data_IF_455393289756
#
_entry.id   IF_455393289756
#
_cell.length_a   1.000
_cell.length_b   1.000
_cell.length_c   1.000
_cell.angle_alpha   90.00
_cell.angle_beta   90.00
_cell.angle_gamma   90.00
#
_symmetry.space_group_name_H-M   'P 1'
#
loop_
_entity.id
_entity.type
_entity.pdbx_description
1 polymer ?
#
# COMPACT_ATOMS: atom_id res chain seq x y z
N UNK A 1 23.13 68.06 -26.85
CA UNK A 1 22.28 67.11 -26.70
C UNK A 1 23.12 65.56 -27.02
N UNK A 2 24.07 65.47 -27.21
CA UNK A 2 24.65 64.24 -27.24
C UNK A 2 24.85 63.52 -25.79
N UNK A 3 25.67 64.63 -25.22
CA UNK A 3 25.45 64.03 -23.19
C UNK A 3 24.43 64.01 -22.71
N UNK A 4 23.57 64.32 -22.87
CA UNK A 4 22.11 63.80 -22.34
C UNK A 4 21.25 62.37 -22.45
N UNK A 5 21.94 62.18 -23.65
CA UNK A 5 21.71 60.30 -24.46
C UNK A 5 22.72 59.47 -23.94
N UNK A 6 23.63 59.91 -23.44
CA UNK A 6 24.19 59.24 -22.72
C UNK A 6 24.09 58.71 -21.15
N UNK A 7 23.43 59.82 -20.60
CA UNK A 7 22.68 59.29 -19.34
C UNK A 7 21.66 58.80 -19.29
N UNK A 8 20.61 58.99 -20.35
CA UNK A 8 19.49 58.28 -20.13
C UNK A 8 19.69 56.55 -20.39
N UNK A 9 20.73 56.40 -21.49
CA UNK A 9 21.60 54.80 -21.15
C UNK A 9 21.94 54.38 -20.51
N UNK A 10 22.85 55.03 -19.67
CA UNK A 10 23.25 54.54 -18.50
C UNK A 10 22.09 53.86 -17.23
N UNK A 11 21.00 55.07 -17.24
CA UNK A 11 19.95 54.47 -16.41
C UNK A 11 19.23 53.48 -16.70
N UNK A 12 18.77 53.63 -18.25
CA UNK A 12 18.27 52.10 -18.42
C UNK A 12 18.88 50.72 -19.03
N UNK A 13 20.45 51.26 -18.78
CA UNK A 13 21.20 49.97 -18.41
C UNK A 13 21.27 49.24 -16.95
N UNK A 14 20.74 49.98 -16.01
CA UNK A 14 21.48 49.90 -14.66
C UNK A 14 20.31 49.27 -14.16
N UNK A 15 18.57 49.77 -14.95
CA UNK A 15 17.85 49.03 -14.73
C UNK A 15 17.32 47.92 -15.13
N UNK A 16 17.45 47.77 -15.93
CA UNK A 16 17.89 46.11 -17.03
C UNK A 16 18.64 45.54 -16.06
N UNK A 17 20.00 45.84 -15.53
CA UNK A 17 20.84 44.79 -14.64
C UNK A 17 19.91 44.59 -13.26
N UNK A 18 19.34 45.60 -12.88
CA UNK A 18 18.42 45.38 -11.20
C UNK A 18 17.62 44.02 -11.81
N UNK A 19 16.41 44.63 -12.71
CA UNK A 19 15.72 43.47 -13.42
C UNK A 19 15.92 42.17 -13.03
N UNK A 20 17.22 42.10 -14.07
CA UNK A 20 17.63 40.54 -14.35
C UNK A 20 18.15 39.89 -12.83
N UNK A 21 18.59 40.82 -12.05
CA UNK A 21 19.01 40.56 -10.49
C UNK A 21 18.22 40.05 -9.87
N UNK A 22 17.00 41.01 -10.01
CA UNK A 22 15.53 40.47 -9.00
C UNK A 22 14.96 39.94 -9.41
N UNK A 23 14.84 39.06 -11.11
CA UNK A 23 14.29 38.14 -11.45
C UNK A 23 14.66 36.81 -11.31
N UNK A 24 16.13 36.72 -11.40
CA UNK A 24 16.91 35.57 -10.67
C UNK A 24 16.90 35.29 -9.52
N UNK A 25 16.61 36.42 -8.90
CA UNK A 25 16.23 36.08 -7.14
C UNK A 25 15.08 35.73 -6.73
N UNK A 26 14.29 35.97 -7.30
CA UNK A 26 12.82 35.69 -7.65
C UNK A 26 12.49 34.32 -7.86
N UNK A 27 12.89 33.68 -9.03
CA UNK A 27 13.18 32.45 -9.54
C UNK A 27 13.35 31.72 -8.89
N UNK A 28 14.57 31.78 -7.98
CA UNK A 28 15.82 30.73 -7.43
C UNK A 28 14.87 30.75 -6.14
N UNK A 29 13.93 32.18 -5.64
CA UNK A 29 12.80 31.55 -4.26
C UNK A 29 11.99 30.58 -4.78
N UNK A 30 11.35 30.72 -6.23
CA UNK A 30 9.99 30.15 -6.42
C UNK A 30 10.29 28.77 -6.57
N UNK A 31 11.65 28.28 -7.17
CA UNK A 31 12.30 27.16 -7.20
C UNK A 31 12.13 26.17 -5.81
N UNK A 32 13.06 27.15 -5.01
CA UNK A 32 12.91 26.98 -3.92
C UNK A 32 11.77 26.46 -2.58
N UNK A 33 10.50 27.35 -2.85
CA UNK A 33 9.73 27.07 -2.40
C UNK A 33 8.75 25.79 -3.05
N UNK A 34 8.63 25.64 -3.81
CA UNK A 34 8.48 24.48 -4.53
C UNK A 34 9.39 22.97 -4.35
N UNK A 35 10.44 23.00 -3.93
CA UNK A 35 11.37 21.74 -3.68
C UNK A 35 10.74 21.61 -2.34
N UNK A 36 11.07 22.91 -1.19
CA UNK A 36 10.55 22.42 0.18
C UNK A 36 9.39 22.43 0.41
N UNK A 37 8.57 22.38 -0.08
CA UNK A 37 7.14 21.77 -0.23
C UNK A 37 6.74 20.54 -0.80
N UNK A 38 7.42 20.18 -2.05
CA UNK A 38 7.54 18.49 -2.02
C UNK A 38 8.45 17.13 -0.91
N UNK A 39 9.60 18.29 -0.52
CA UNK A 39 10.16 17.11 0.68
C UNK A 39 9.34 17.15 1.80
N UNK A 40 8.37 17.94 2.24
CA UNK A 40 7.65 18.01 3.37
C UNK A 40 6.63 17.01 2.49
N UNK A 41 5.83 16.78 1.54
CA UNK A 41 4.96 15.85 1.11
C UNK A 41 5.78 14.53 1.12
N UNK A 42 6.72 14.37 0.32
CA UNK A 42 7.65 13.06 0.59
C UNK A 42 7.85 12.40 2.17
N UNK A 43 8.04 13.32 3.04
CA UNK A 43 8.68 13.09 4.13
C UNK A 43 6.99 12.86 5.21
N UNK A 44 5.84 13.45 4.99
CA UNK A 44 4.77 13.27 5.16
C UNK A 44 3.94 11.71 4.75
N UNK A 45 4.20 11.40 3.70
CA UNK A 45 3.57 10.61 2.81
C UNK A 45 4.72 8.86 3.75
N UNK A 46 5.84 9.35 3.73
CA UNK A 46 6.94 8.39 3.92
C UNK A 46 6.46 7.75 5.39
N UNK A 47 6.21 8.75 6.17
CA UNK A 47 5.50 8.39 8.00
C UNK A 47 4.36 8.08 7.84
N UNK A 48 3.39 8.45 6.74
CA UNK A 48 2.30 7.16 6.28
C UNK A 48 2.26 6.02 6.32
N UNK A 49 2.80 5.80 5.10
CA UNK A 49 2.96 4.24 4.56
C UNK A 49 4.02 3.67 5.94
N UNK A 50 4.98 3.89 6.32
CA UNK A 50 5.47 3.40 7.21
C UNK A 50 4.40 3.07 8.77
N UNK A 51 3.85 3.93 8.81
CA UNK A 51 2.86 3.74 10.02
C UNK A 51 1.95 2.84 9.80
N UNK A 52 1.34 2.51 8.49
CA UNK A 52 0.68 1.71 7.75
C UNK A 52 0.89 0.35 8.15
N UNK A 53 2.26 0.08 7.19
CA UNK A 53 2.80 -1.44 7.38
C UNK A 53 2.81 -1.80 8.78
N UNK A 54 3.24 -1.24 9.21
CA UNK A 54 4.09 -1.03 10.65
C UNK A 54 2.49 -1.79 11.67
N UNK A 55 1.01 -1.48 11.47
CA UNK A 55 0.08 -1.16 11.87
C UNK A 55 -0.64 -2.98 10.85
N UNK A 56 -0.22 -2.88 9.67
CA UNK A 56 -0.48 -4.52 8.96
C UNK A 56 0.48 -5.66 9.55
N UNK A 57 1.41 -5.56 10.02
CA UNK A 57 2.99 -6.44 10.93
C UNK A 57 2.12 -6.62 12.08
N UNK A 58 1.72 -5.66 12.36
CA UNK A 58 0.79 -6.03 14.33
C UNK A 58 -0.27 -7.05 14.00
N UNK A 59 -1.19 -6.47 12.84
CA UNK A 59 -2.39 -7.04 12.92
C UNK A 59 -2.03 -9.00 11.86
N UNK A 60 -0.87 -8.75 11.50
CA UNK A 60 -0.68 -10.01 11.11
C UNK A 60 0.02 -11.38 12.25
N UNK A 61 1.11 -10.42 13.10
CA UNK A 61 1.05 -11.13 13.99
C UNK A 61 0.46 -11.87 15.14
N UNK A 62 -1.03 -10.60 15.19
CA UNK A 62 -2.12 -11.28 15.96
C UNK A 62 -2.71 -12.38 15.21
N UNK A 63 -2.98 -12.56 14.12
CA UNK A 63 -3.61 -13.48 13.80
C UNK A 63 -2.59 -14.49 13.71
N UNK A 64 -0.98 -14.54 13.39
CA UNK A 64 -0.50 -15.74 14.01
C UNK A 64 -0.54 -15.64 15.14
N UNK A 65 -0.78 -15.40 16.09
CA UNK A 65 -0.97 -15.70 17.39
C UNK A 65 -2.32 -16.75 18.05
N UNK A 66 -3.19 -16.31 17.28
CA UNK A 66 -4.61 -17.10 17.48
C UNK A 66 -4.25 -18.43 16.61
N UNK A 67 -3.90 -18.34 15.52
CA UNK A 67 -3.40 -19.66 14.75
C UNK A 67 -2.22 -20.86 16.03
N UNK A 68 -1.22 -20.27 16.25
CA UNK A 68 -0.81 -20.52 17.49
C UNK A 68 -1.20 -20.94 18.81
N UNK A 69 -2.13 -20.23 19.03
CA UNK A 69 -2.68 -20.93 20.37
C UNK A 69 -4.67 -21.43 20.46
N UNK A 70 -4.24 -21.71 19.22
CA UNK A 70 -5.28 -22.85 18.76
C UNK A 70 -5.16 -23.95 17.88
N UNK A 71 -5.73 -25.19 18.42
CA UNK A 71 -5.85 -26.69 17.82
C UNK A 71 -6.07 -25.96 16.04
N UNK A 72 -7.28 -25.73 15.99
CA UNK A 72 -7.92 -25.19 14.60
C UNK A 72 -8.73 -24.03 14.69
N UNK A 73 -8.47 -22.93 13.81
CA UNK A 73 -8.90 -22.23 13.32
C UNK A 73 -10.33 -21.93 12.41
N UNK A 74 -11.71 -22.06 12.77
CA UNK A 74 -12.67 -22.09 11.53
C UNK A 74 -12.86 -20.76 11.05
N UNK A 75 -13.52 -20.78 9.94
CA UNK A 75 -13.61 -19.85 9.32
C UNK A 75 -14.26 -18.27 9.78
N UNK A 76 -15.37 -19.24 10.45
CA UNK A 76 -16.22 -17.90 11.02
C UNK A 76 -15.21 -17.61 12.31
N UNK A 77 -14.63 -18.04 12.85
CA UNK A 77 -13.52 -17.43 13.84
C UNK A 77 -12.38 -16.57 13.67
N UNK A 78 -12.15 -16.84 12.49
CA UNK A 78 -10.94 -16.25 11.05
C UNK A 78 -11.69 -14.75 10.69
N UNK A 79 -13.03 -14.73 10.33
CA UNK A 79 -14.02 -13.65 10.49
C UNK A 79 -14.25 -12.88 11.41
N UNK A 80 -14.89 -13.52 12.61
CA UNK A 80 -14.69 -12.72 13.77
C UNK A 80 -13.14 -11.88 13.92
N UNK A 81 -11.82 -12.80 13.91
CA UNK A 81 -11.05 -11.52 13.68
C UNK A 81 -10.41 -9.86 13.16
N UNK A 82 -10.78 -10.97 11.86
CA UNK A 82 -9.83 -10.10 11.42
C UNK A 82 -11.45 -8.89 10.16
N UNK A 83 -12.35 -9.23 10.44
CA UNK A 83 -13.48 -8.01 10.03
C UNK A 83 -12.74 -7.06 11.19
N UNK A 84 -12.93 -6.65 11.76
CA UNK A 84 -13.27 -5.64 12.84
C UNK A 84 -11.59 -4.83 12.42
N UNK A 85 -10.84 -5.74 12.02
CA UNK A 85 -9.34 -5.25 11.40
C UNK A 85 -9.27 -4.53 10.22
N UNK A 86 -9.92 -4.93 9.36
CA UNK A 86 -10.67 -4.38 8.38
C UNK A 86 -11.63 -3.33 8.23
N UNK A 87 -12.32 -3.27 9.08
CA UNK A 87 -13.26 -1.85 9.55
C UNK A 87 -12.53 -0.85 9.95
N UNK A 88 -11.61 -1.16 10.93
CA UNK A 88 -10.26 0.14 11.25
C UNK A 88 -9.20 0.63 10.71
N UNK A 89 -8.98 -0.11 9.62
CA UNK A 89 -7.86 -0.04 8.66
C UNK A 89 -8.02 -0.24 6.69
N UNK A 90 -8.96 0.70 6.17
CA UNK A 90 -9.34 0.66 4.98
C UNK A 90 -8.47 0.84 3.97
N UNK A 91 -7.39 0.82 4.52
CA UNK A 91 -5.66 0.43 3.64
C UNK A 91 -5.49 -0.81 3.38
N UNK A 92 -5.99 -1.82 4.05
CA UNK A 92 -6.23 -3.02 4.02
C UNK A 92 -7.18 -3.77 3.00
N UNK A 93 -7.12 -4.20 2.13
CA UNK A 93 -8.01 -4.67 1.37
C UNK A 93 -8.66 -6.09 1.55
N UNK A 94 -8.19 -6.93 2.51
CA UNK A 94 -8.28 -8.50 2.63
C UNK A 94 -7.62 -9.37 3.39
N UNK A 95 -8.02 -10.12 4.08
CA UNK A 95 -6.87 -11.10 4.82
C UNK A 95 -7.07 -12.73 4.54
N UNK A 96 -6.46 -12.92 4.18
CA UNK A 96 -6.39 -14.42 3.41
C UNK A 96 -5.58 -15.81 4.26
N UNK A 97 -6.19 -16.42 4.58
CA UNK A 97 -5.29 -17.68 5.53
C UNK A 97 -5.03 -18.83 4.41
N UNK A 98 -3.63 -19.00 4.07
CA UNK A 98 -3.49 -20.21 3.28
C UNK A 98 -2.46 -21.07 3.84
N UNK A 99 -2.99 -22.31 4.65
CA UNK A 99 -2.39 -23.71 4.80
C UNK A 99 -1.64 -24.09 3.91
N UNK A 100 -0.27 -24.67 4.45
CA UNK A 100 0.87 -25.76 3.66
C UNK A 100 -0.27 -26.99 3.99
N UNK A 101 -0.17 -27.84 2.38
CA UNK A 101 -0.74 -29.25 2.62
C UNK A 101 -0.17 -29.62 1.44
N UNK A 102 0.07 -31.14 1.69
CA UNK A 102 0.84 -31.95 1.14
C UNK A 102 0.03 -32.27 -0.22
N UNK A 103 0.38 -32.55 -1.75
CA UNK A 103 0.10 -33.29 -2.43
C UNK A 103 -0.64 -34.43 -2.04
N UNK A 104 -0.54 -35.28 -1.11
CA UNK A 104 -1.36 -36.29 -0.87
C UNK A 104 -2.52 -36.07 -0.13
N UNK A 105 -2.79 -34.78 0.42
CA UNK A 105 -4.05 -34.34 1.03
C UNK A 105 -5.04 -33.78 0.13
N UNK A 106 -4.29 -33.27 -1.08
CA UNK A 106 -4.93 -32.16 -1.51
C UNK A 106 -6.45 -32.67 -2.04
N UNK A 107 -6.58 -33.70 -2.47
CA UNK A 107 -7.82 -34.15 -3.00
C UNK A 107 -9.10 -34.30 -2.24
N UNK A 108 -8.45 -35.07 -0.43
CA UNK A 108 -9.58 -35.28 0.41
C UNK A 108 -10.01 -33.69 0.58
N UNK A 109 -8.38 -32.46 0.53
CA UNK A 109 -8.80 -31.52 1.21
C UNK A 109 -10.05 -30.68 0.35
N UNK A 110 -9.88 -30.59 -0.88
CA UNK A 110 -11.00 -30.27 -1.74
C UNK A 110 -11.92 -30.64 -1.95
N UNK A 111 -12.12 -32.18 -1.63
CA UNK A 111 -13.65 -32.81 -1.51
C UNK A 111 -14.22 -31.92 -0.13
N UNK A 112 -13.61 -32.27 0.94
CA UNK A 112 -14.26 -31.68 1.99
C UNK A 112 -14.37 -30.02 1.93
N UNK A 113 -13.67 -29.06 1.68
CA UNK A 113 -13.93 -27.90 1.58
C UNK A 113 -15.55 -27.55 0.39
N UNK A 114 -15.40 -28.51 -0.20
CA UNK A 114 -16.71 -28.60 -1.35
C UNK A 114 -18.07 -28.95 -0.23
N UNK A 115 -17.64 -30.00 0.26
CA UNK A 115 -18.67 -30.35 1.20
C UNK A 115 -19.24 -29.08 2.06
N UNK A 116 -18.68 -28.38 2.25
CA UNK A 116 -18.82 -27.31 3.62
C UNK A 116 -19.35 -25.89 2.37
N UNK A 117 -19.92 -26.13 1.08
CA UNK A 117 -20.38 -25.25 0.44
C UNK A 117 -19.77 -24.20 -0.38
N UNK A 118 -18.72 -24.51 -0.50
CA UNK A 118 -17.89 -24.10 -1.90
C UNK A 118 -17.26 -24.83 -3.10
N UNK A 119 -17.87 -25.12 -3.78
CA UNK A 119 -18.76 -26.66 -4.63
C UNK A 119 -17.02 -25.94 -5.66
N UNK A 120 -16.86 -24.98 -6.08
CA UNK A 120 -16.41 -24.38 -7.24
C UNK A 120 -14.38 -24.81 -6.34
N UNK A 121 -14.52 -24.91 -5.11
CA UNK A 121 -13.37 -24.70 -4.46
C UNK A 121 -12.16 -25.89 -5.57
N UNK A 122 -11.28 -25.39 -6.00
CA UNK A 122 -9.71 -26.14 -6.54
C UNK A 122 -8.44 -25.58 -6.24
N UNK A 123 -7.82 -27.01 -5.74
CA UNK A 123 -6.46 -26.17 -5.70
C UNK A 123 -5.81 -26.52 -6.84
N UNK A 124 -5.33 -24.73 -6.78
CA UNK A 124 -4.63 -24.16 -8.69
C UNK A 124 -3.20 -24.70 -8.34
N UNK A 125 -2.14 -25.82 -9.52
CA UNK A 125 -1.21 -26.40 -9.42
C UNK A 125 -1.60 -27.78 -9.97
N UNK A 126 -0.82 -28.76 -10.59
CA UNK A 126 -0.77 -29.82 -10.66
C UNK A 126 -0.15 -30.87 -10.04
N UNK A 127 1.46 -30.12 -10.36
CA UNK A 127 2.80 -30.67 -9.92
C UNK A 127 3.81 -30.63 -9.11
N UNK A 128 3.23 -30.11 -7.72
CA UNK A 128 4.04 -29.28 -6.40
C UNK A 128 3.33 -30.96 -5.85
N UNK A 129 4.80 -30.48 -4.58
CA UNK A 129 4.59 -31.68 -3.56
C UNK A 129 3.89 -31.00 -2.01
N UNK A 130 3.96 -29.57 -2.46
CA UNK A 130 3.04 -28.78 -1.41
C UNK A 130 2.41 -27.84 -1.97
N UNK A 131 1.57 -27.56 -1.48
CA UNK A 131 0.12 -26.47 -1.82
C UNK A 131 -0.16 -25.32 -0.89
N UNK A 132 -0.34 -24.44 -1.21
CA UNK A 132 -1.08 -23.24 -0.31
C UNK A 132 -2.18 -22.89 -0.98
N UNK A 133 -3.50 -23.26 -1.07
CA UNK A 133 -4.29 -22.39 -1.66
C UNK A 133 -4.90 -21.66 -0.60
N UNK A 134 -5.56 -20.53 -1.02
CA UNK A 134 -6.00 -19.48 -0.11
C UNK A 134 -7.53 -20.36 0.50
N UNK A 135 -7.53 -20.72 1.87
CA UNK A 135 -8.34 -21.44 2.31
C UNK A 135 -9.82 -20.53 3.12
N UNK A 136 -9.43 -19.32 3.52
CA UNK A 136 -10.29 -18.35 3.87
C UNK A 136 -9.85 -16.95 2.99
N UNK A 137 -10.51 -16.13 3.06
CA UNK A 137 -10.78 -14.90 2.58
C UNK A 137 -11.80 -14.24 3.34
N UNK A 138 -11.07 -12.68 3.56
CA UNK A 138 -12.64 -11.62 4.68
C UNK A 138 -11.79 -10.55 3.64
N UNK A 139 -12.70 -9.83 3.39
CA UNK A 139 -13.90 -10.32 2.78
C UNK A 139 -13.82 -11.22 2.08
N UNK A 140 -15.38 -12.06 1.97
CA UNK A 140 -15.32 -13.46 0.81
C UNK A 140 -15.88 -12.42 -0.64
N UNK A 141 -16.88 -11.23 -0.27
CA UNK A 141 -18.13 -11.13 -1.31
C UNK A 141 -17.08 -9.75 -2.02
N UNK A 142 -17.20 -10.16 -3.32
CA UNK A 142 -16.07 -9.73 -4.31
C UNK A 142 -14.85 -10.42 -4.67
N UNK A 143 -14.16 -11.38 -3.31
CA UNK A 143 -12.59 -12.02 -4.00
C UNK A 143 -13.00 -13.39 -3.72
N UNK A 144 -14.05 -13.88 -4.37
CA UNK A 144 -14.49 -15.37 -4.52
C UNK A 144 -13.85 -16.18 -5.34
N UNK A 145 -12.96 -15.59 -6.41
CA UNK A 145 -12.16 -16.01 -6.90
C UNK A 145 -10.96 -16.26 -6.87
N UNK A 146 -10.30 -16.08 -5.53
CA UNK A 146 -9.19 -16.13 -4.58
C UNK A 146 -8.82 -17.31 -4.18
N UNK A 147 -9.95 -17.77 -3.95
CA UNK A 147 -9.89 -19.35 -3.30
C UNK A 147 -9.61 -20.39 -4.36
N UNK A 148 -8.70 -21.11 -3.52
CA UNK A 148 -8.17 -22.45 -4.03
C UNK A 148 -6.29 -22.41 -4.74
#
# INVERSE_FOLDING_TARGET
>A
MKSIAKQTQGIFVSGLILAVIGFGILWDRQHRAWFSELEQEVLEDTLILTGELEVVKRELLGIISLYNSSDYVTREEFGVYVRPVLDNHPFIQAFEWAPLIDHAEKDGFESITRSMGYPDFKIQGSTQQEYLPVYYAEPLSGNEQVLG
#
